data_IF_910150177769
#
_entry.id   IF_910150177769
#
_cell.length_a   1.000
_cell.length_b   1.000
_cell.length_c   1.000
_cell.angle_alpha   90.00
_cell.angle_beta   90.00
_cell.angle_gamma   90.00
#
_symmetry.space_group_name_H-M   'P 1'
#
loop_
_entity.id
_entity.type
_entity.pdbx_description
1 polymer ?
#
# COMPACT_ATOMS: atom_id res chain seq x y z
N UNK A 1 14.72 11.14 -8.10
CA UNK A 1 14.50 11.30 -6.62
C UNK A 1 13.70 9.98 -5.92
N UNK A 2 14.07 9.51 -5.14
CA UNK A 2 13.16 8.14 -4.58
C UNK A 2 11.89 8.37 -4.16
N UNK A 3 11.62 9.80 -3.83
CA UNK A 3 10.30 10.07 -3.66
C UNK A 3 9.20 10.34 -4.54
N UNK A 4 9.72 10.52 -6.00
CA UNK A 4 8.81 10.64 -7.04
C UNK A 4 8.81 8.90 -7.52
N UNK A 5 9.74 8.52 -7.38
CA UNK A 5 9.35 6.60 -7.92
C UNK A 5 8.49 6.10 -6.91
N UNK A 6 8.78 6.30 -5.62
CA UNK A 6 7.66 6.24 -4.70
C UNK A 6 6.30 6.09 -4.91
N UNK A 7 6.09 7.43 -4.94
CA UNK A 7 5.11 8.11 -5.62
C UNK A 7 4.44 7.51 -6.29
N UNK A 8 4.79 7.49 -7.29
CA UNK A 8 4.49 6.54 -8.89
C UNK A 8 4.19 5.38 -8.14
N UNK A 9 5.25 4.65 -8.04
CA UNK A 9 5.24 3.01 -7.54
C UNK A 9 3.79 2.85 -6.88
N UNK A 10 3.60 3.74 -6.05
CA UNK A 10 2.27 3.67 -4.92
C UNK A 10 1.23 4.43 -6.08
N UNK A 11 0.67 4.80 -6.72
CA UNK A 11 -0.40 5.07 -7.24
C UNK A 11 -0.57 4.56 -8.28
N UNK A 12 0.30 3.80 -8.96
CA UNK A 12 0.11 2.54 -9.91
C UNK A 12 -0.19 1.11 -9.19
N UNK A 13 0.10 0.39 -7.88
CA UNK A 13 -0.02 -0.16 -6.81
C UNK A 13 -1.63 0.52 -6.31
N UNK A 14 -1.89 1.85 -6.38
CA UNK A 14 -3.69 1.75 -6.02
C UNK A 14 -4.73 1.02 -7.34
N UNK A 15 -3.99 1.77 -8.13
CA UNK A 15 -4.86 1.70 -9.44
C UNK A 15 -5.04 0.35 -9.61
N UNK A 16 -4.08 -0.61 -9.63
CA UNK A 16 -4.00 -2.74 -9.53
C UNK A 16 -5.33 -3.27 -8.18
N UNK A 17 -5.34 -1.88 -7.48
CA UNK A 17 -5.76 -2.49 -6.07
C UNK A 17 -7.63 -2.53 -6.52
N UNK A 18 -7.80 -1.01 -7.30
CA UNK A 18 -9.02 -0.71 -7.61
C UNK A 18 -9.69 -1.82 -8.57
N UNK A 19 -8.46 -2.22 -10.05
CA UNK A 19 -8.97 -3.22 -10.68
C UNK A 19 -9.28 -5.38 -10.05
N UNK A 20 -8.45 -5.43 -9.09
CA UNK A 20 -8.19 -6.33 -8.69
C UNK A 20 -9.69 -6.10 -8.14
N UNK A 21 -9.92 -5.52 -6.92
CA UNK A 21 -11.21 -5.24 -6.29
C UNK A 21 -12.77 -5.34 -6.79
N UNK A 22 -12.63 -4.63 -8.31
CA UNK A 22 -13.33 -4.34 -8.90
C UNK A 22 -13.95 -6.20 -9.33
N UNK A 23 -12.89 -6.75 -10.04
CA UNK A 23 -12.67 -7.88 -10.44
C UNK A 23 -13.60 -9.10 -9.41
N UNK A 24 -13.11 -8.69 -8.23
CA UNK A 24 -13.72 -9.52 -7.24
C UNK A 24 -14.97 -9.21 -6.62
N UNK A 25 -15.35 -8.12 -6.65
CA UNK A 25 -16.96 -7.91 -5.95
C UNK A 25 -17.73 -8.76 -7.06
N UNK A 26 -17.02 -8.83 -8.85
CA UNK A 26 -18.00 -9.30 -9.52
C UNK A 26 -18.23 -10.91 -9.34
N UNK A 27 -17.22 -11.59 -8.91
CA UNK A 27 -17.87 -13.13 -8.48
C UNK A 27 -17.64 -13.16 -6.80
N UNK A 28 -17.28 -12.46 -6.00
CA UNK A 28 -17.35 -12.83 -4.78
C UNK A 28 -18.50 -11.97 -3.71
N UNK A 29 -19.27 -12.41 -2.92
CA UNK A 29 -20.04 -11.61 -1.57
C UNK A 29 -19.10 -11.13 -0.55
N UNK A 30 -17.84 -11.22 -0.50
CA UNK A 30 -17.52 -11.27 0.30
C UNK A 30 -17.19 -9.51 0.45
N UNK A 31 -17.90 -8.66 0.46
CA UNK A 31 -17.71 -7.08 -0.13
C UNK A 31 -17.23 -6.32 1.10
N UNK A 32 -17.60 -7.05 2.32
CA UNK A 32 -16.15 -5.97 3.36
C UNK A 32 -15.27 -6.20 3.56
N UNK A 33 -14.78 -7.60 3.31
CA UNK A 33 -13.13 -7.89 2.97
C UNK A 33 -12.72 -7.34 2.02
N UNK A 34 -13.12 -7.76 0.55
CA UNK A 34 -12.91 -6.53 -0.37
C UNK A 34 -12.74 -5.15 -0.11
N UNK A 35 -13.43 -4.67 0.84
CA UNK A 35 -13.57 -3.17 0.28
C UNK A 35 -12.44 -2.84 1.74
N UNK A 36 -12.15 -3.08 2.80
CA UNK A 36 -11.35 -3.11 3.70
C UNK A 36 -9.88 -3.52 2.50
N UNK A 37 -9.34 -4.32 2.02
CA UNK A 37 -8.48 -4.20 1.07
C UNK A 37 -8.24 -3.16 -0.14
N UNK A 38 -9.30 -2.56 -0.14
CA UNK A 38 -9.51 -1.31 -1.65
C UNK A 38 -9.38 0.00 -0.71
N UNK A 39 -9.46 -0.05 0.86
CA UNK A 39 -9.06 0.86 1.55
C UNK A 39 -7.85 1.22 2.14
N UNK A 40 -7.33 -0.08 2.42
CA UNK A 40 -6.27 -0.33 2.92
C UNK A 40 -5.04 0.39 1.62
N UNK A 41 -4.90 -0.86 0.77
CA UNK A 41 -4.17 -0.36 -0.59
C UNK A 41 -4.06 0.59 -1.21
N UNK A 42 -4.93 1.39 -1.16
CA UNK A 42 -5.14 2.75 -2.11
C UNK A 42 -4.95 3.91 -0.80
N UNK A 43 -4.61 3.91 0.64
CA UNK A 43 -4.07 4.84 1.65
C UNK A 43 -2.88 4.82 1.78
N UNK A 44 -2.14 3.67 0.95
CA UNK A 44 -0.76 3.60 1.04
C UNK A 44 -0.48 4.69 0.19
N UNK A 45 -0.87 4.89 -1.27
CA UNK A 45 -0.75 6.02 -2.10
C UNK A 45 -1.06 7.23 -1.30
N UNK A 46 -2.76 7.47 -1.12
CA UNK A 46 -2.96 8.20 -0.44
C UNK A 46 -2.01 9.08 1.12
N UNK A 47 -1.73 8.61 1.41
CA UNK A 47 -0.56 9.14 2.35
C UNK A 47 0.49 9.56 1.83
N UNK A 48 1.45 8.51 1.13
CA UNK A 48 2.70 9.49 0.66
C UNK A 48 2.32 10.22 -0.36
N UNK A 49 1.12 10.61 -0.60
CA UNK A 49 1.25 12.01 -1.44
C UNK A 49 0.67 13.23 -0.64
N UNK A 50 0.62 12.68 0.19
CA UNK A 50 0.03 13.76 1.35
C UNK A 50 1.22 14.26 2.27
N UNK A 51 2.70 13.09 2.51
CA UNK A 51 3.81 13.44 2.78
C UNK A 51 4.34 14.56 2.04
N UNK A 52 4.06 14.88 0.73
CA UNK A 52 4.31 16.00 0.13
C UNK A 52 4.34 17.36 0.12
N UNK A 53 3.03 17.47 0.89
CA UNK A 53 2.43 18.64 1.57
C UNK A 53 2.66 19.00 3.20
N UNK A 54 3.12 18.15 3.43
CA UNK A 54 3.34 17.91 5.06
C UNK A 54 4.54 19.48 5.48
N UNK A 55 4.09 19.73 6.85
CA UNK A 55 4.12 20.74 7.47
C UNK A 55 5.57 21.15 8.03
N UNK A 56 6.28 19.65 8.19
CA UNK A 56 7.25 19.72 8.55
C UNK A 56 7.89 18.07 8.50
N UNK A 57 9.14 17.79 8.99
CA UNK A 57 9.41 16.82 9.53
C UNK A 57 9.31 15.62 9.77
N UNK A 58 8.71 16.42 11.08
CA UNK A 58 8.12 15.40 12.06
C UNK A 58 6.57 14.89 11.40
N UNK A 59 5.60 15.70 10.38
CA UNK A 59 4.87 15.38 9.78
C UNK A 59 4.79 14.41 8.40
N UNK A 60 6.29 14.65 7.80
CA UNK A 60 6.16 14.24 6.65
C UNK A 60 6.74 12.39 7.59
N UNK A 61 7.23 12.54 8.48
CA UNK A 61 7.71 10.93 9.01
C UNK A 61 6.17 10.36 8.89
N UNK A 62 5.33 11.07 9.89
CA UNK A 62 4.28 10.83 10.59
C UNK A 62 3.71 10.04 9.01
N UNK A 63 3.24 10.78 7.86
CA UNK A 63 3.02 9.95 6.86
C UNK A 63 3.37 8.99 6.32
N UNK A 64 4.62 8.90 6.13
CA UNK A 64 5.18 8.25 5.73
C UNK A 64 5.13 6.60 6.09
N UNK A 65 5.15 7.02 7.42
CA UNK A 65 5.23 5.52 8.61
C UNK A 65 3.83 5.01 8.78
N UNK A 66 2.05 6.21 8.43
CA UNK A 66 0.98 5.33 8.53
C UNK A 66 0.68 4.73 7.05
N UNK A 67 1.74 5.50 6.10
CA UNK A 67 1.61 4.80 4.51
C UNK A 67 2.16 3.13 4.86
N UNK A 68 3.59 2.89 5.63
CA UNK A 68 4.15 1.90 5.89
C UNK A 68 2.86 0.88 6.83
N UNK A 69 2.51 1.06 7.72
CA UNK A 69 1.64 0.42 8.34
C UNK A 69 0.47 -0.05 6.96
N UNK A 70 -0.37 0.86 6.47
CA UNK A 70 -1.29 0.31 5.02
C UNK A 70 -0.74 -0.86 4.69
N UNK A 71 0.53 -0.68 4.33
CA UNK A 71 1.29 -1.91 3.64
C UNK A 71 0.95 -3.12 4.33
N UNK A 72 1.53 -2.98 5.61
CA UNK A 72 0.99 -4.94 6.16
C UNK A 72 -0.29 -4.48 6.12
N UNK A 73 -1.24 -3.94 6.71
CA UNK A 73 -2.41 -4.48 6.46
C UNK A 73 -2.62 -4.89 5.39
N UNK A 74 -2.95 -3.77 3.94
CA UNK A 74 -3.01 -4.75 3.10
C UNK A 74 -2.26 -6.00 2.46
N UNK A 75 -1.33 -6.34 2.70
CA UNK A 75 -0.68 -7.57 2.76
C UNK A 75 -1.53 -8.56 3.81
N UNK A 76 -2.05 -8.01 5.19
CA UNK A 76 -2.87 -9.49 5.79
C UNK A 76 -4.23 -9.51 4.70
N UNK A 77 -5.13 -8.53 4.33
CA UNK A 77 -6.48 -8.14 3.59
C UNK A 77 -6.03 -9.47 1.53
N UNK A 78 -5.11 -9.35 1.74
CA UNK A 78 -4.30 -9.98 0.41
C UNK A 78 -4.35 -11.26 0.71
N UNK A 79 -3.47 -12.02 1.92
CA UNK A 79 -3.15 -13.38 2.30
C UNK A 79 -4.77 -13.77 2.70
N UNK A 80 -5.12 -13.19 3.10
CA UNK A 80 -6.89 -13.94 3.65
C UNK A 80 -7.99 -13.96 2.82
N UNK A 81 -8.12 -12.79 1.45
CA UNK A 81 -8.70 -13.26 0.04
C UNK A 81 -7.82 -14.15 -0.27
N UNK A 82 -6.71 -14.33 -0.73
CA UNK A 82 -5.97 -15.58 -1.43
C UNK A 82 -6.22 -16.87 -0.70
N UNK A 83 -6.21 -17.12 0.61
CA UNK A 83 -6.28 -18.18 1.36
C UNK A 83 -8.14 -18.60 1.33
N UNK A 84 -8.58 -17.87 1.10
CA UNK A 84 -10.35 -18.31 1.08
C UNK A 84 -10.71 -18.18 -0.60
N UNK A 85 -9.47 -18.46 -1.80
CA UNK A 85 -10.18 -18.48 -2.53
C UNK A 85 -10.85 -16.82 -3.60
N UNK A 86 -10.61 -16.01 -2.92
CA UNK A 86 -10.95 -14.91 -3.63
C UNK A 86 -9.99 -13.90 -4.67
N UNK A 87 -8.64 -14.83 -4.68
CA UNK A 87 -7.87 -14.04 -5.74
C UNK A 87 -6.82 -15.61 -6.32
N UNK A 88 -6.95 -15.45 -7.58
CA UNK A 88 -6.20 -16.81 -8.32
C UNK A 88 -4.29 -16.33 -7.68
N UNK A 89 -4.22 -17.59 -7.60
CA UNK A 89 -2.56 -17.50 -7.30
C UNK A 89 -1.55 -16.80 -7.79
N UNK A 90 -1.55 -16.14 -8.99
CA UNK A 90 -0.38 -15.64 -9.83
C UNK A 90 -0.78 -14.08 -9.50
N UNK A 91 -2.06 -13.53 -9.90
CA UNK A 91 -2.49 -12.14 -9.27
C UNK A 91 -2.26 -11.84 -7.58
N UNK A 92 -2.60 -13.00 -6.80
CA UNK A 92 -1.65 -12.86 -5.19
C UNK A 92 -0.30 -12.29 -5.52
N UNK A 93 0.69 -13.71 -6.20
CA UNK A 93 1.92 -13.45 -5.96
C UNK A 93 2.20 -11.84 -6.40
N UNK A 94 1.68 -11.34 -7.65
CA UNK A 94 2.02 -9.99 -7.96
C UNK A 94 1.81 -9.13 -7.54
N UNK A 95 0.44 -8.62 -7.16
CA UNK A 95 -0.05 -7.62 -6.11
C UNK A 95 0.88 -7.83 -4.70
N UNK A 96 1.28 -8.40 -4.22
CA UNK A 96 1.72 -9.44 -2.98
C UNK A 96 3.05 -8.47 -2.79
N UNK A 97 4.19 -9.06 -4.12
CA UNK A 97 5.14 -8.74 -4.68
C UNK A 97 5.74 -6.84 -4.59
N UNK A 98 4.35 -6.36 -5.05
CA UNK A 98 4.16 -5.25 -5.59
C UNK A 98 4.39 -4.37 -3.98
N UNK A 99 3.00 -4.99 -3.55
CA UNK A 99 3.17 -3.74 -2.12
C UNK A 99 4.06 -4.43 -0.95
N UNK A 100 4.98 -5.06 -1.35
CA UNK A 100 6.49 -5.73 -0.52
C UNK A 100 7.80 -4.43 -0.79
N UNK A 101 7.40 -4.55 -1.81
CA UNK A 101 8.29 -3.11 -2.66
C UNK A 101 8.38 -2.18 -2.31
N UNK A 102 7.00 -1.86 -1.99
CA UNK A 102 6.58 -0.26 -1.89
C UNK A 102 7.20 -0.24 -0.41
N UNK A 103 6.76 -1.38 0.50
CA UNK A 103 7.39 -1.16 2.15
C UNK A 103 8.52 -1.22 2.26
N UNK A 104 9.46 -1.81 1.22
CA UNK A 104 10.43 -1.99 1.73
C UNK A 104 11.54 -0.31 0.95
N UNK A 105 10.79 0.17 0.30
CA UNK A 105 11.28 1.74 -0.23
C UNK A 105 11.09 2.67 0.99
N UNK A 106 9.66 3.07 1.59
CA UNK A 106 9.09 2.96 2.78
C UNK A 106 10.30 3.22 3.94
N UNK A 107 10.10 1.97 4.27
CA UNK A 107 11.36 1.74 5.79
C UNK A 107 12.64 2.37 5.28
N UNK A 108 13.13 2.18 3.86
CA UNK A 108 14.62 2.89 3.83
C UNK A 108 14.42 4.34 4.12
N UNK A 109 13.32 5.14 3.11
CA UNK A 109 13.22 6.25 3.25
C UNK A 109 13.29 6.85 4.54
N UNK A 110 12.18 5.65 5.68
CA UNK A 110 12.00 6.28 6.95
C UNK A 110 13.48 6.35 8.08
N UNK A 111 14.23 5.04 7.34
CA UNK A 111 15.66 4.76 8.06
C UNK A 111 16.40 6.22 8.04
N UNK A 112 16.49 6.59 6.34
CA UNK A 112 17.45 7.77 5.73
C UNK A 112 16.85 8.91 6.55
N UNK A 113 15.95 9.66 6.70
CA UNK A 113 15.04 10.51 7.27
C UNK A 113 15.70 10.66 8.63
N UNK A 114 15.38 9.50 9.25
CA UNK A 114 15.85 9.22 10.99
C UNK A 114 16.74 9.20 11.79
N UNK A 115 17.91 9.20 10.83
CA UNK A 115 18.97 8.70 10.98
C UNK A 115 19.40 10.32 10.71
N UNK A 116 18.69 11.30 9.99
CA UNK A 116 19.38 12.82 9.70
C UNK A 116 18.79 13.42 10.65
N UNK A 117 18.24 13.48 11.88
CA UNK A 117 17.55 13.57 12.91
C UNK A 117 18.57 13.28 14.61
N UNK A 118 19.07 12.73 14.36
CA UNK A 118 20.23 12.41 15.31
C UNK A 118 21.27 13.16 15.24
#
# INVERSE_FOLDING_TARGET
MSNSILRDKAKEFAKNIVFLCRNMKTEHKETVLINQLLRSGTSIGANIHEAQYAQGTKDFISKLEIAQKECYETEYWLELLFETDCIEKSAYKTIQNDCGAIRRMLISSLNTIKAKQE
#
